data_IF_805467217563
#
_entry.id   IF_805467217563
#
_cell.length_a   1.000
_cell.length_b   1.000
_cell.length_c   1.000
_cell.angle_alpha   90.00
_cell.angle_beta   90.00
_cell.angle_gamma   90.00
#
_symmetry.space_group_name_H-M   'P 1'
#
loop_
_entity.id
_entity.type
_entity.pdbx_description
1 polymer ?
#
# COMPACT_ATOMS: atom_id res chain seq x y z
N UNK A 1 25.05 21.56 -35.35
CA UNK A 1 25.19 21.49 -34.01
C UNK A 1 23.98 22.07 -33.27
N UNK A 2 22.73 21.61 -32.87
CA UNK A 2 21.45 22.07 -32.25
C UNK A 2 21.64 21.39 -30.62
N UNK A 3 21.99 21.97 -29.65
CA UNK A 3 21.43 22.10 -28.06
C UNK A 3 20.47 21.96 -27.93
N UNK A 4 20.09 20.90 -27.43
CA UNK A 4 18.56 20.79 -26.83
C UNK A 4 18.09 21.40 -25.88
N UNK A 5 16.98 22.14 -25.95
CA UNK A 5 16.45 23.33 -25.20
C UNK A 5 15.37 22.04 -23.64
N UNK A 6 16.11 21.92 -22.69
CA UNK A 6 15.30 21.26 -22.06
C UNK A 6 13.87 21.44 -21.83
N UNK A 7 12.67 21.42 -21.90
CA UNK A 7 11.55 21.60 -21.80
C UNK A 7 10.68 21.14 -20.10
N UNK A 8 10.85 22.02 -19.42
CA UNK A 8 10.40 21.80 -18.04
C UNK A 8 8.72 21.74 -17.92
N UNK A 9 8.35 20.71 -17.76
CA UNK A 9 6.76 20.48 -17.33
C UNK A 9 6.74 20.93 -16.38
N UNK A 10 5.38 22.25 -16.49
CA UNK A 10 5.17 23.33 -15.70
C UNK A 10 3.41 22.41 -15.48
N UNK A 11 3.33 21.62 -14.16
CA UNK A 11 1.85 21.15 -14.09
C UNK A 11 1.46 21.78 -13.48
N UNK A 12 0.37 22.45 -14.34
CA UNK A 12 -1.07 23.64 -13.78
C UNK A 12 -1.75 23.52 -12.55
N UNK A 13 -1.48 23.35 -11.79
CA UNK A 13 -2.50 23.00 -10.75
C UNK A 13 -3.00 23.89 -10.37
N UNK A 14 -4.54 24.77 -10.67
CA UNK A 14 -5.18 25.82 -10.75
C UNK A 14 -5.56 25.26 -9.03
N UNK A 15 -5.52 26.11 -8.25
CA UNK A 15 -6.24 26.11 -6.81
C UNK A 15 -7.51 25.93 -6.97
N UNK A 16 -7.73 24.96 -6.57
CA UNK A 16 -9.05 24.16 -5.88
C UNK A 16 -9.78 25.52 -5.65
N UNK A 17 -11.54 25.80 -6.20
CA UNK A 17 -12.16 26.09 -6.15
C UNK A 17 -12.63 26.45 -4.96
N UNK A 18 -12.73 27.93 -4.45
CA UNK A 18 -12.97 28.08 -2.89
C UNK A 18 -14.51 27.81 -2.83
N UNK A 19 -14.83 26.80 -2.10
CA UNK A 19 -15.99 26.23 -1.88
C UNK A 19 -15.71 24.73 -1.63
N UNK A 20 -14.84 24.15 -2.95
CA UNK A 20 -14.11 22.43 -1.93
C UNK A 20 -13.22 22.69 -0.98
N UNK A 21 -12.39 23.57 -0.90
CA UNK A 21 -11.90 23.63 0.67
C UNK A 21 -12.24 23.14 1.83
N UNK A 22 -13.89 24.31 2.03
CA UNK A 22 -14.01 23.23 3.17
C UNK A 22 -15.22 22.58 3.55
N UNK A 23 -15.53 22.09 2.43
CA UNK A 23 -16.06 20.90 2.26
C UNK A 23 -14.89 19.61 2.55
N UNK A 24 -14.09 19.54 1.28
CA UNK A 24 -12.80 18.66 1.38
C UNK A 24 -11.81 18.83 3.35
N UNK A 25 -12.11 20.19 3.54
CA UNK A 25 -11.47 20.40 5.10
C UNK A 25 -12.42 19.42 5.90
N UNK A 26 -14.06 19.38 5.96
CA UNK A 26 -14.73 18.82 7.36
C UNK A 26 -14.87 17.32 6.62
N UNK A 27 -14.82 16.84 5.39
CA UNK A 27 -14.23 15.50 5.12
C UNK A 27 -13.27 14.87 5.85
N UNK A 28 -12.23 15.95 5.38
CA UNK A 28 -10.96 15.16 6.23
C UNK A 28 -10.95 15.23 7.77
N UNK A 29 -11.82 16.56 8.34
CA UNK A 29 -11.53 16.11 9.90
C UNK A 29 -12.81 15.06 10.02
N UNK A 30 -13.89 14.81 9.39
CA UNK A 30 -14.62 14.02 9.82
C UNK A 30 -13.89 12.41 9.87
N UNK A 31 -13.05 12.50 8.89
CA UNK A 31 -12.23 11.23 8.81
C UNK A 31 -11.36 10.69 9.96
N UNK A 32 -10.83 12.33 10.01
CA UNK A 32 -9.65 12.06 11.43
C UNK A 32 -10.10 11.40 12.52
N UNK A 33 -11.63 12.40 12.65
CA UNK A 33 -11.97 12.14 13.79
C UNK A 33 -12.78 10.69 14.06
N UNK A 34 -12.96 9.62 13.07
CA UNK A 34 -13.35 8.56 13.01
C UNK A 34 -12.24 7.97 13.30
N UNK A 35 -10.93 7.85 12.99
CA UNK A 35 -10.11 7.19 12.80
C UNK A 35 -9.28 7.35 13.94
N UNK A 36 -9.64 8.30 15.07
CA UNK A 36 -9.53 8.55 16.16
C UNK A 36 -10.30 8.05 17.18
N UNK A 37 -11.64 7.92 16.81
CA UNK A 37 -12.55 7.31 17.56
C UNK A 37 -12.40 5.65 17.64
N UNK A 38 -11.95 5.28 16.49
CA UNK A 38 -11.84 3.97 16.38
C UNK A 38 -10.14 3.26 17.04
N UNK A 39 -9.58 3.71 17.07
CA UNK A 39 -8.34 3.79 17.40
C UNK A 39 -8.40 3.85 19.21
N UNK A 40 -9.54 5.14 19.90
CA UNK A 40 -9.65 4.93 21.03
C UNK A 40 -10.75 3.95 21.50
N UNK A 41 -11.37 3.40 20.67
CA UNK A 41 -12.08 1.99 20.90
C UNK A 41 -11.70 0.87 20.82
N UNK A 42 -10.38 0.63 20.59
CA UNK A 42 -9.70 -0.58 20.45
C UNK A 42 -8.91 -1.32 21.89
N UNK A 43 -8.93 -2.12 21.58
CA UNK A 43 -8.74 -3.41 22.64
C UNK A 43 -7.63 -2.84 23.18
N UNK A 44 -7.23 -3.57 24.44
CA UNK A 44 -5.81 -3.44 25.18
C UNK A 44 -4.93 -4.77 23.92
N UNK A 45 -5.50 -5.78 23.56
CA UNK A 45 -5.10 -6.19 22.70
C UNK A 45 -4.80 -6.02 21.08
N UNK A 46 -5.52 -5.47 20.57
CA UNK A 46 -5.25 -4.49 19.42
C UNK A 46 -4.24 -3.23 19.38
N UNK A 47 -4.00 -2.69 20.59
CA UNK A 47 -3.22 -1.76 21.06
C UNK A 47 -1.67 -2.36 20.46
N UNK A 48 -1.76 -3.33 21.64
CA UNK A 48 -0.48 -4.11 21.57
C UNK A 48 -0.17 -4.80 20.18
N UNK A 49 -1.05 -5.42 19.41
CA UNK A 49 -0.78 -5.99 18.37
C UNK A 49 -0.44 -4.87 17.39
N UNK A 50 -0.95 -3.32 17.26
CA UNK A 50 -0.28 -2.75 16.34
C UNK A 50 0.94 -1.84 16.46
N UNK A 51 1.44 -1.96 18.20
CA UNK A 51 2.36 -1.77 18.76
C UNK A 51 3.66 -2.42 18.17
N UNK A 52 3.24 -4.03 18.11
CA UNK A 52 4.28 -4.97 17.93
C UNK A 52 4.78 -4.52 16.63
N UNK A 53 3.28 -4.97 15.54
CA UNK A 53 3.60 -4.56 13.95
C UNK A 53 4.73 -3.02 13.57
N UNK A 54 4.47 -2.09 14.05
CA UNK A 54 5.17 -1.21 13.84
C UNK A 54 6.37 -1.22 14.36
N UNK A 55 6.73 -2.24 15.63
CA UNK A 55 8.32 -2.18 16.27
C UNK A 55 9.21 -3.44 15.07
N UNK A 56 8.17 -4.24 14.85
CA UNK A 56 8.82 -5.89 14.41
C UNK A 56 9.52 -5.50 12.86
N UNK A 57 8.44 -4.03 11.98
CA UNK A 57 8.70 -3.53 11.25
C UNK A 57 9.93 -2.87 10.52
N UNK A 58 10.74 -2.52 12.33
CA UNK A 58 11.38 -0.94 12.14
C UNK A 58 12.86 -1.36 12.07
N UNK A 59 13.79 -0.97 11.85
CA UNK A 59 15.20 -0.95 11.84
C UNK A 59 15.62 -1.09 13.08
N UNK A 60 14.86 -0.28 14.08
CA UNK A 60 15.40 0.41 15.57
C UNK A 60 15.75 -1.42 15.76
N UNK A 61 14.56 -2.37 15.47
CA UNK A 61 14.26 -3.27 16.06
C UNK A 61 15.95 -4.24 15.70
N UNK A 62 16.37 -4.47 14.48
CA UNK A 62 16.99 -4.74 13.90
C UNK A 62 18.70 -4.36 15.08
N UNK A 63 19.23 -2.90 15.01
CA UNK A 63 19.68 -2.48 15.76
C UNK A 63 19.43 -2.72 17.23
N UNK A 64 18.73 -2.47 17.85
CA UNK A 64 18.44 -3.22 19.08
C UNK A 64 18.68 -4.79 19.48
N UNK A 65 18.35 -5.61 18.49
CA UNK A 65 19.21 -7.13 18.44
C UNK A 65 20.79 -6.99 18.46
N UNK A 66 20.82 -6.45 17.12
CA UNK A 66 22.41 -6.72 17.25
C UNK A 66 23.42 -5.92 18.36
N UNK A 67 23.18 -5.19 19.12
CA UNK A 67 23.64 -4.37 19.93
C UNK A 67 23.58 -5.05 21.57
N UNK A 68 22.10 -5.97 21.58
CA UNK A 68 22.16 -7.38 22.53
C UNK A 68 22.96 -8.16 22.33
N UNK A 69 22.81 -8.73 20.90
CA UNK A 69 23.40 -10.14 20.87
C UNK A 69 25.18 -9.79 20.70
N UNK A 70 25.27 -8.42 20.13
CA UNK A 70 27.08 -8.18 20.15
C UNK A 70 27.58 -7.85 21.30
N UNK A 71 26.67 -7.05 22.00
CA UNK A 71 26.81 -7.03 23.88
C UNK A 71 27.40 -8.27 24.72
N UNK A 72 26.25 -9.24 24.55
CA UNK A 72 26.29 -10.64 25.24
C UNK A 72 27.96 -11.27 24.54
N UNK A 73 27.69 -11.16 23.43
CA UNK A 73 28.73 -11.72 22.69
C UNK A 73 30.74 -11.59 23.12
N UNK A 74 30.48 -10.18 22.97
CA UNK A 74 31.86 -9.20 23.15
C UNK A 74 32.26 -9.77 24.83
N UNK A 75 31.02 -9.30 25.98
CA UNK A 75 31.37 -9.77 27.48
C UNK A 75 31.92 -10.91 27.98
N UNK A 76 31.16 -12.17 27.09
CA UNK A 76 31.57 -13.94 27.32
C UNK A 76 32.85 -13.98 26.51
N UNK A 77 33.19 -13.38 25.12
CA UNK A 77 34.47 -13.94 24.35
C UNK A 77 35.81 -13.09 25.20
N UNK A 78 35.46 -12.34 25.85
CA UNK A 78 36.48 -11.91 26.84
C UNK A 78 37.25 -10.57 26.58
N UNK A 79 36.78 -9.81 25.23
CA UNK A 79 37.20 -8.66 24.50
C UNK A 79 37.01 -7.58 26.21
N UNK A 80 36.01 -7.48 26.51
CA UNK A 80 36.40 -6.95 27.97
C UNK A 80 36.84 -7.74 29.33
N UNK A 81 38.07 -7.31 29.77
CA UNK A 81 38.87 -8.18 30.46
C UNK A 81 38.51 -8.29 31.80
N UNK A 82 37.30 -7.03 32.42
CA UNK A 82 37.02 -6.12 33.45
C UNK A 82 36.00 -7.35 33.73
N UNK A 83 35.06 -8.15 33.03
CA UNK A 83 34.01 -9.28 33.54
C UNK A 83 34.50 -10.51 32.97
N UNK A 84 34.34 -11.81 34.11
CA UNK A 84 34.24 -13.07 34.16
C UNK A 84 32.96 -13.42 33.11
N UNK A 85 33.85 -14.24 31.85
CA UNK A 85 32.62 -15.04 30.95
C UNK A 85 32.00 -16.49 32.10
N UNK A 86 30.33 -15.61 31.48
CA UNK A 86 29.54 -16.30 32.47
C UNK A 86 28.58 -17.13 31.88
N UNK A 87 28.80 -17.30 30.31
CA UNK A 87 28.55 -18.03 29.40
C UNK A 87 29.26 -18.04 27.85
N UNK A 88 30.32 -18.97 28.39
CA UNK A 88 31.41 -18.84 27.19
C UNK A 88 31.34 -19.87 26.57
N UNK A 89 30.35 -20.60 26.32
CA UNK A 89 29.70 -21.24 25.69
C UNK A 89 28.29 -21.02 24.33
N UNK A 90 28.28 -19.84 24.68
CA UNK A 90 26.84 -19.59 24.20
C UNK A 90 26.00 -20.04 23.89
N UNK A 91 25.88 -21.25 24.86
CA UNK A 91 24.33 -22.17 24.59
C UNK A 91 23.16 -21.71 25.07
N UNK A 92 23.47 -20.46 26.35
CA UNK A 92 22.13 -19.77 26.50
C UNK A 92 21.70 -18.42 26.04
N UNK A 93 22.75 -17.99 25.24
CA UNK A 93 22.02 -17.22 24.15
C UNK A 93 21.85 -17.70 22.80
N UNK A 94 22.08 -18.89 22.37
CA UNK A 94 21.36 -19.70 21.72
C UNK A 94 19.94 -19.72 21.95
N UNK A 95 20.08 -20.73 22.87
CA UNK A 95 18.51 -20.73 23.40
C UNK A 95 17.58 -20.04 23.60
N UNK A 96 18.20 -18.98 23.88
CA UNK A 96 17.19 -17.86 24.55
C UNK A 96 16.95 -17.60 22.58
N UNK A 97 17.82 -16.99 21.74
CA UNK A 97 17.71 -16.33 20.51
C UNK A 97 16.73 -17.37 19.52
N UNK A 98 16.91 -18.86 19.96
CA UNK A 98 15.95 -19.83 19.34
C UNK A 98 14.30 -19.45 19.82
N UNK A 99 14.02 -19.30 20.54
CA UNK A 99 12.92 -19.11 21.24
C UNK A 99 12.62 -17.88 20.76
N UNK A 100 12.73 -17.00 21.18
CA UNK A 100 12.84 -15.73 20.67
C UNK A 100 12.23 -15.37 18.60
N UNK A 101 13.08 -16.45 18.39
CA UNK A 101 12.74 -16.60 16.69
C UNK A 101 11.19 -16.75 16.15
N UNK A 102 11.31 -17.88 17.16
CA UNK A 102 9.73 -18.38 16.84
C UNK A 102 8.28 -17.73 17.25
N UNK A 103 8.63 -16.85 18.14
CA UNK A 103 8.15 -15.18 18.79
C UNK A 103 8.16 -14.40 17.66
N UNK A 104 8.81 -13.96 17.07
CA UNK A 104 9.64 -12.96 16.17
C UNK A 104 8.63 -13.56 14.20
N UNK A 105 8.91 -14.68 14.25
CA UNK A 105 8.29 -15.29 13.29
C UNK A 105 6.93 -14.86 13.13
N UNK A 106 6.36 -15.68 14.05
CA UNK A 106 4.95 -15.38 14.29
C UNK A 106 4.37 -13.93 14.35
N UNK A 107 5.03 -12.96 14.96
CA UNK A 107 4.71 -11.46 14.48
C UNK A 107 5.19 -10.86 13.46
N UNK A 108 6.13 -11.48 12.99
CA UNK A 108 5.97 -11.45 11.08
C UNK A 108 5.00 -11.59 10.49
N UNK A 109 4.73 -12.34 11.08
CA UNK A 109 3.48 -13.27 9.96
C UNK A 109 2.15 -12.74 10.26
N UNK A 110 1.69 -12.53 11.55
CA UNK A 110 0.44 -11.93 11.70
C UNK A 110 0.20 -10.01 11.31
N UNK A 111 1.62 -9.81 11.13
CA UNK A 111 2.49 -8.18 10.63
C UNK A 111 1.78 -8.19 8.94
N UNK A 112 2.00 -9.76 8.49
CA UNK A 112 2.06 -9.48 6.86
C UNK A 112 0.81 -10.01 6.72
N UNK A 113 0.05 -11.11 7.39
CA UNK A 113 -1.41 -11.28 7.07
C UNK A 113 -2.17 -9.46 7.28
N UNK A 114 -1.86 -9.34 8.47
CA UNK A 114 -2.52 -7.52 8.34
C UNK A 114 -2.38 -7.22 7.54
N UNK A 115 -1.00 -6.58 6.78
CA UNK A 115 -0.59 -5.58 6.05
C UNK A 115 -1.85 -6.38 4.60
N UNK A 116 -1.78 -7.86 3.91
CA UNK A 116 -2.11 -8.20 3.25
C UNK A 116 -3.70 -7.82 3.12
N UNK A 117 -4.32 -7.96 3.99
CA UNK A 117 -5.82 -7.89 4.42
C UNK A 117 -6.18 -6.17 3.84
N UNK A 118 -5.00 -5.50 4.00
CA UNK A 118 -5.20 -3.77 3.79
C UNK A 118 -4.90 -3.57 2.37
N UNK A 119 -4.04 -4.21 2.15
CA UNK A 119 -3.68 -4.10 0.38
C UNK A 119 -4.79 -4.73 -0.22
N UNK A 120 -5.26 -5.81 -0.04
CA UNK A 120 -6.68 -6.36 -0.42
C UNK A 120 -7.57 -5.23 -0.87
N UNK A 121 -7.62 -4.79 0.59
CA UNK A 121 -9.35 -3.63 0.65
C UNK A 121 -8.75 -2.52 -0.05
N UNK A 122 -7.62 -2.15 -0.42
CA UNK A 122 -7.57 -1.17 -1.16
C UNK A 122 -7.71 -1.60 -2.93
N UNK A 123 -6.73 -2.41 -2.76
CA UNK A 123 -7.12 -2.77 -4.05
C UNK A 123 -8.56 -3.04 -4.73
N UNK A 124 -9.56 -3.65 -4.26
CA UNK A 124 -10.96 -3.15 -4.28
C UNK A 124 -11.21 -2.28 -4.42
N UNK A 125 -11.26 -1.08 -3.35
CA UNK A 125 -11.52 -0.12 -3.90
C UNK A 125 -11.10 0.87 -5.00
N UNK A 126 -9.75 0.66 -5.68
CA UNK A 126 -9.46 1.08 -6.98
C UNK A 126 -9.57 0.25 -7.88
N UNK A 127 -9.98 -1.17 -7.79
CA UNK A 127 -11.19 -1.45 -8.73
C UNK A 127 -12.13 -1.25 -9.11
N UNK A 128 -12.91 -0.63 -8.28
CA UNK A 128 -14.46 0.20 -8.17
C UNK A 128 -13.82 1.44 -8.35
N UNK A 129 -13.39 1.91 -7.91
CA UNK A 129 -13.24 3.66 -8.71
C UNK A 129 -12.38 3.48 -10.61
N UNK A 130 -11.59 2.56 -10.67
CA UNK A 130 -11.46 2.54 -12.07
C UNK A 130 -12.96 2.32 -12.58
N UNK A 131 -13.37 1.16 -12.34
CA UNK A 131 -14.83 0.81 -13.29
C UNK A 131 -16.01 2.27 -13.17
N UNK A 132 -16.13 2.76 -11.69
CA UNK A 132 -16.38 3.76 -12.46
C UNK A 132 -16.25 4.89 -13.28
N UNK A 133 -14.80 5.10 -13.44
CA UNK A 133 -13.89 6.05 -14.21
C UNK A 133 -14.38 6.18 -15.32
N UNK A 134 -13.93 4.31 -15.69
CA UNK A 134 -14.80 3.89 -17.27
C UNK A 134 -16.01 3.75 -17.62
N UNK A 135 -16.78 3.80 -16.75
CA UNK A 135 -18.69 4.13 -17.03
C UNK A 135 -18.46 5.83 -16.97
N UNK A 136 -18.54 6.56 -16.33
CA UNK A 136 -18.04 7.64 -16.37
C UNK A 136 -17.86 8.36 -17.44
N UNK A 137 -16.50 7.98 -18.03
CA UNK A 137 -15.99 8.42 -19.44
C UNK A 137 -16.65 8.32 -20.49
N UNK A 138 -17.18 6.48 -20.68
CA UNK A 138 -17.90 6.29 -21.60
C UNK A 138 -19.22 7.41 -21.69
N UNK A 139 -19.72 7.40 -20.44
CA UNK A 139 -21.17 8.47 -20.75
C UNK A 139 -20.75 9.67 -20.93
N UNK A 140 -19.28 10.47 -20.62
CA UNK A 140 -18.81 11.53 -21.03
C UNK A 140 -18.25 11.38 -22.99
N UNK A 141 -18.38 10.39 -23.36
CA UNK A 141 -18.01 10.16 -24.64
C UNK A 141 -19.55 10.26 -25.73
N UNK A 142 -20.47 9.24 -25.10
CA UNK A 142 -21.77 9.28 -25.49
C UNK A 142 -22.06 11.41 -25.65
N UNK A 143 -22.14 11.52 -24.47
CA UNK A 143 -22.35 13.09 -24.65
C UNK A 143 -22.03 13.90 -25.14
N UNK A 144 -20.63 13.57 -25.43
CA UNK A 144 -19.67 14.74 -26.54
C UNK A 144 -20.34 14.45 -27.84
N UNK A 145 -20.53 12.93 -28.23
CA UNK A 145 -20.64 12.67 -29.64
C UNK A 145 -22.29 13.28 -30.10
N UNK A 146 -23.15 13.24 -28.97
CA UNK A 146 -24.66 13.62 -29.08
C UNK A 146 -24.30 15.12 -29.43
N UNK A 147 -23.83 15.84 -28.96
CA UNK A 147 -22.97 17.19 -28.74
C UNK A 147 -22.73 17.46 -30.54
N UNK A 148 -21.77 16.89 -30.64
CA UNK A 148 -20.47 17.15 -31.82
C UNK A 148 -22.22 17.10 -33.44
N UNK A 149 -22.69 15.83 -33.03
CA UNK A 149 -24.00 15.32 -33.95
C UNK A 149 -25.20 16.89 -34.44
N UNK A 150 -25.27 17.29 -32.97
CA UNK A 150 -26.26 18.49 -33.17
C UNK A 150 -25.57 19.46 -33.79
N UNK A 151 -24.50 19.90 -33.52
CA UNK A 151 -23.44 20.82 -34.16
C UNK A 151 -22.88 20.91 -35.23
N UNK A 152 -23.39 19.64 -36.03
CA UNK A 152 -22.95 19.29 -37.38
C UNK A 152 -21.70 19.57 -37.77
N UNK A 153 -20.68 19.27 -36.71
CA UNK A 153 -19.39 19.11 -36.44
C UNK A 153 -19.27 17.57 -37.22
N UNK A 154 -18.41 17.14 -38.26
CA UNK A 154 -17.84 16.00 -38.82
C UNK A 154 -16.59 16.11 -38.21
N UNK A 155 -16.13 15.27 -37.10
CA UNK A 155 -15.27 14.56 -37.03
C UNK A 155 -14.40 13.44 -37.32
N UNK A 156 -13.35 13.78 -37.57
CA UNK A 156 -12.65 12.84 -38.28
C UNK A 156 -12.78 11.44 -37.15
N UNK A 157 -12.68 11.07 -36.21
CA UNK A 157 -13.23 10.08 -34.82
C UNK A 157 -14.09 9.04 -35.03
N UNK A 158 -14.70 9.41 -36.27
CA UNK A 158 -15.76 8.13 -36.38
C UNK A 158 -15.15 7.01 -36.48
N UNK A 159 -13.71 6.45 -36.87
CA UNK A 159 -13.08 5.24 -36.60
C UNK A 159 -12.24 4.97 -35.47
N UNK A 160 -12.11 5.76 -34.33
CA UNK A 160 -11.45 5.61 -33.23
C UNK A 160 -12.75 5.22 -32.39
N UNK A 161 -13.46 5.99 -32.38
CA UNK A 161 -14.59 6.23 -31.44
C UNK A 161 -15.37 4.42 -31.60
N UNK A 162 -15.68 4.01 -32.71
CA UNK A 162 -16.02 2.51 -32.96
C UNK A 162 -15.56 1.46 -32.21
N UNK A 163 -13.83 1.53 -31.89
CA UNK A 163 -13.16 0.85 -31.37
C UNK A 163 -13.25 1.28 -29.75
N UNK A 164 -13.33 2.57 -28.90
CA UNK A 164 -13.87 3.17 -27.84
C UNK A 164 -15.15 2.87 -27.36
N UNK A 165 -16.32 2.64 -28.63
CA UNK A 165 -17.14 2.17 -28.05
C UNK A 165 -17.73 0.16 -28.05
N UNK A 166 -16.31 -0.44 -28.35
CA UNK A 166 -16.45 -1.72 -27.48
C UNK A 166 -16.19 -2.05 -25.80
N UNK A 167 -17.37 -1.17 -25.64
CA UNK A 167 -17.13 -2.12 -23.86
C UNK A 167 -17.00 -2.98 -23.48
N UNK A 168 -15.60 -3.04 -23.13
CA UNK A 168 -14.60 -3.92 -22.59
C UNK A 168 -15.55 -4.76 -21.59
N UNK A 169 -16.46 -5.44 -21.27
CA UNK A 169 -17.28 -5.52 -19.93
C UNK A 169 -16.51 -6.29 -18.94
N UNK A 170 -16.80 -5.31 -17.76
CA UNK A 170 -15.67 -5.95 -16.57
C UNK A 170 -15.54 -7.09 -16.23
N UNK A 171 -16.95 -7.94 -16.11
CA UNK A 171 -17.12 -9.03 -16.22
C UNK A 171 -16.04 -9.81 -16.87
N UNK A 172 -16.72 -9.94 -18.57
CA UNK A 172 -15.72 -10.94 -19.34
C UNK A 172 -14.03 -10.62 -19.23
N UNK A 173 -13.65 -9.13 -18.53
CA UNK A 173 -11.98 -9.53 -18.44
C UNK A 173 -11.79 -9.94 -16.96
N UNK A 174 -12.50 -9.83 -15.87
CA UNK A 174 -12.41 -10.90 -14.79
C UNK A 174 -12.47 -12.63 -14.72
N UNK A 175 -13.79 -12.49 -15.26
CA UNK A 175 -13.60 -14.23 -16.11
C UNK A 175 -12.92 -14.22 -17.16
N UNK A 176 -12.07 -13.85 -17.73
CA UNK A 176 -10.98 -13.95 -18.65
C UNK A 176 -9.72 -13.78 -17.40
N UNK A 177 -9.36 -13.48 -16.62
CA UNK A 177 -7.99 -13.32 -15.53
C UNK A 177 -8.19 -14.79 -14.69
N UNK A 178 -9.41 -14.63 -14.39
CA UNK A 178 -9.68 -16.20 -13.34
C UNK A 178 -9.79 -17.48 -14.66
N UNK A 179 -10.32 -17.38 -16.00
CA UNK A 179 -9.39 -19.19 -16.80
C UNK A 179 -8.10 -19.24 -16.77
N UNK A 180 -7.10 -17.91 -17.07
CA UNK A 180 -5.98 -17.56 -17.02
C UNK A 180 -5.05 -18.07 -15.69
N UNK A 181 -5.69 -17.80 -15.15
CA UNK A 181 -5.44 -18.08 -13.21
C UNK A 181 -5.53 -19.69 -13.20
N UNK A 182 -6.08 -19.78 -13.48
CA UNK A 182 -6.70 -21.22 -13.15
C UNK A 182 -6.15 -22.39 -14.23
N UNK A 183 -5.48 -21.95 -15.19
CA UNK A 183 -4.60 -22.42 -16.49
C UNK A 183 -3.16 -22.60 -15.67
N UNK A 184 -2.78 -21.63 -14.68
CA UNK A 184 -1.39 -21.97 -14.33
C UNK A 184 -1.24 -22.86 -12.93
N UNK A 185 -0.68 -24.12 -13.40
CA UNK A 185 -0.70 -25.49 -12.46
C UNK A 185 0.13 -24.34 -11.17
N UNK A 186 -0.17 -24.98 -9.65
CA UNK A 186 0.71 -24.42 -9.09
C UNK A 186 2.41 -24.60 -8.62
N UNK A 187 3.22 -23.58 -8.74
CA UNK A 187 4.86 -24.62 -8.89
C UNK A 187 4.76 -24.70 -7.55
#
# INVERSE_FOLDING_TARGET
MAASKSNRYFTPTKPAPEGLAPALARNIEALIERRKREAKAATLEERAAAAISGFAGSMFFVYLHVAFFGGWIALNVGILSSVRPWDPSLVILAMFASVEAIFLSTFVLINQNRMAAEDNSRADLDLQVSLLNEHETTKLIKLVEEIAKRLNIDTDADHEIKELKRDVAPEAVLDKIEEVSDRQPPE
#
